data_IF_330933344117
#
_entry.id   IF_330933344117
#
_cell.length_a   1.000
_cell.length_b   1.000
_cell.length_c   1.000
_cell.angle_alpha   90.00
_cell.angle_beta   90.00
_cell.angle_gamma   90.00
#
_symmetry.space_group_name_H-M   'P 1'
#
loop_
_entity.id
_entity.type
_entity.pdbx_description
1 polymer ?
#
# COMPACT_ATOMS: atom_id res chain seq x y z
N UNK A 1 -7.13 15.53 5.27
CA UNK A 1 -6.52 16.32 4.08
C UNK A 1 -5.29 17.37 4.23
N UNK A 2 -4.30 16.97 3.73
CA UNK A 2 -3.10 17.62 3.72
C UNK A 2 -2.93 19.18 4.05
N UNK A 3 -2.38 19.87 4.69
CA UNK A 3 -2.46 21.59 4.97
C UNK A 3 -2.65 21.81 3.30
N UNK A 4 -1.83 21.14 2.26
CA UNK A 4 -1.39 21.71 1.15
C UNK A 4 -2.48 21.66 -0.03
N UNK A 5 -3.54 21.23 0.44
CA UNK A 5 -4.62 21.34 -0.41
C UNK A 5 -5.89 22.52 -0.14
N UNK A 6 -5.76 22.58 0.97
CA UNK A 6 -5.93 24.23 1.25
C UNK A 6 -5.83 25.52 0.21
N UNK A 7 -4.13 25.35 -0.35
CA UNK A 7 -3.57 26.48 -0.57
C UNK A 7 -4.01 26.09 -2.53
N UNK A 8 -5.20 26.57 -2.34
CA UNK A 8 -5.84 26.81 -4.28
C UNK A 8 -5.41 27.38 -4.65
N UNK A 9 -4.35 28.04 -4.81
CA UNK A 9 -3.48 28.90 -5.98
C UNK A 9 -2.63 28.41 -7.17
N UNK A 10 -2.83 26.81 -7.02
CA UNK A 10 -2.20 26.78 -8.14
C UNK A 10 -3.25 26.13 -9.43
N UNK A 11 -3.12 26.18 -10.70
CA UNK A 11 -3.57 25.39 -11.42
C UNK A 11 -3.34 24.03 -11.73
N UNK A 12 -5.13 24.03 -12.54
CA UNK A 12 -5.10 22.07 -12.73
C UNK A 12 -3.76 21.45 -12.53
N UNK A 13 -3.04 21.74 -13.69
CA UNK A 13 -1.96 20.60 -14.13
C UNK A 13 -1.03 20.67 -12.68
N UNK A 14 -0.50 21.79 -12.07
CA UNK A 14 0.08 22.02 -10.58
C UNK A 14 -0.11 21.08 -9.31
N UNK A 15 -1.48 21.28 -9.33
CA UNK A 15 -2.40 20.44 -8.69
C UNK A 15 -2.12 18.92 -8.69
N UNK A 16 -2.17 18.50 -10.07
CA UNK A 16 -1.99 17.10 -10.78
C UNK A 16 -0.06 16.47 -10.97
N UNK A 17 0.40 17.71 -11.21
CA UNK A 17 2.01 17.07 -10.75
C UNK A 17 2.20 17.00 -9.15
N UNK A 18 1.79 17.77 -8.31
CA UNK A 18 1.64 17.27 -6.70
C UNK A 18 1.09 16.28 -6.40
N UNK A 19 0.05 15.99 -6.96
CA UNK A 19 -0.70 14.69 -6.85
C UNK A 19 0.08 13.46 -6.91
N UNK A 20 0.42 13.49 -7.99
CA UNK A 20 0.58 12.06 -8.94
C UNK A 20 2.43 11.80 -8.90
N UNK A 21 2.82 12.83 -9.30
CA UNK A 21 4.03 12.77 -9.60
C UNK A 21 5.36 14.09 -8.35
N UNK A 22 4.48 14.83 -7.28
CA UNK A 22 5.56 15.06 -6.66
C UNK A 22 6.46 16.17 -7.28
N UNK A 23 7.58 16.35 -6.94
CA UNK A 23 8.58 17.15 -7.37
C UNK A 23 9.38 17.33 -8.56
N UNK A 24 8.99 16.32 -9.49
CA UNK A 24 9.05 15.61 -10.85
C UNK A 24 9.32 17.53 -11.80
N UNK A 25 10.25 16.86 -12.51
CA UNK A 25 10.44 18.09 -13.47
C UNK A 25 9.27 17.62 -14.80
N UNK A 26 8.89 18.81 -15.10
CA UNK A 26 7.96 18.91 -16.58
C UNK A 26 8.54 18.07 -17.37
N UNK A 27 9.39 17.66 -17.81
CA UNK A 27 9.94 16.53 -18.79
C UNK A 27 9.92 15.17 -18.02
N UNK A 28 9.86 14.75 -16.66
CA UNK A 28 9.92 13.28 -16.69
C UNK A 28 8.32 13.10 -16.21
N UNK A 29 7.76 14.18 -15.95
CA UNK A 29 6.09 14.07 -15.52
C UNK A 29 5.57 13.55 -17.37
N UNK A 30 6.08 14.01 -18.33
CA UNK A 30 5.47 14.32 -19.82
C UNK A 30 6.17 12.54 -20.12
N UNK A 31 7.51 12.62 -19.62
CA UNK A 31 7.34 11.51 -20.04
C UNK A 31 6.87 10.23 -19.37
N UNK A 32 6.77 9.86 -18.15
CA UNK A 32 5.90 9.01 -17.48
C UNK A 32 4.43 8.96 -18.00
N UNK A 33 3.44 9.91 -18.41
CA UNK A 33 2.39 9.85 -18.83
C UNK A 33 2.47 9.25 -20.21
N UNK A 34 3.28 9.31 -21.17
CA UNK A 34 4.06 9.06 -22.14
C UNK A 34 3.71 7.42 -22.20
N UNK A 35 4.54 7.08 -21.21
CA UNK A 35 4.88 5.51 -21.14
C UNK A 35 3.33 4.95 -20.23
N UNK A 36 2.61 5.69 -19.90
CA UNK A 36 1.34 5.07 -19.49
C UNK A 36 0.30 5.12 -20.36
N UNK A 37 0.41 5.98 -21.40
CA UNK A 37 -0.58 6.60 -22.50
C UNK A 37 -0.16 5.06 -23.37
N UNK A 38 1.38 5.01 -23.84
CA UNK A 38 1.62 4.03 -24.71
C UNK A 38 2.01 2.00 -24.46
N UNK A 39 2.05 1.84 -22.96
CA UNK A 39 2.15 0.78 -22.66
C UNK A 39 1.42 0.07 -21.92
N UNK A 40 0.27 0.96 -21.00
CA UNK A 40 -0.36 0.97 -19.71
C UNK A 40 -1.43 -0.01 -19.96
N UNK A 41 -2.54 -0.11 -21.17
CA UNK A 41 -3.99 -0.50 -21.49
C UNK A 41 -2.89 -1.42 -22.94
N UNK A 42 -1.76 -1.53 -23.15
CA UNK A 42 -1.62 -2.85 -24.00
C UNK A 42 -1.61 -4.18 -23.19
N UNK A 43 -2.45 -5.08 -24.29
CA UNK A 43 -3.05 -6.09 -23.10
C UNK A 43 -1.53 -7.24 -23.93
N UNK A 44 -2.16 -8.59 -23.06
CA UNK A 44 -1.67 -9.74 -23.74
C UNK A 44 -0.04 -9.61 -23.08
N UNK A 45 0.88 -10.49 -23.97
CA UNK A 45 2.18 -10.74 -23.77
C UNK A 45 3.25 -9.50 -23.69
N UNK A 46 2.50 -9.25 -25.01
CA UNK A 46 3.18 -7.71 -25.66
C UNK A 46 3.25 -6.59 -24.43
N UNK A 47 1.75 -6.52 -23.67
CA UNK A 47 1.88 -5.11 -22.91
C UNK A 47 2.63 -5.79 -21.99
N UNK A 48 2.72 -6.73 -21.50
CA UNK A 48 3.84 -7.05 -20.12
C UNK A 48 5.33 -6.71 -20.67
N UNK A 49 5.80 -7.12 -22.13
CA UNK A 49 7.16 -7.11 -22.11
C UNK A 49 7.36 -5.43 -22.55
N UNK A 50 6.61 -4.77 -22.92
CA UNK A 50 6.67 -3.70 -23.24
C UNK A 50 6.73 -2.72 -21.96
N UNK A 51 5.97 -2.85 -20.90
CA UNK A 51 5.98 -2.15 -19.34
C UNK A 51 7.21 -2.93 -18.61
N UNK A 52 7.71 -4.08 -18.42
CA UNK A 52 8.97 -4.37 -18.08
C UNK A 52 9.80 -3.84 -18.66
N UNK A 53 10.12 -3.70 -20.09
CA UNK A 53 11.53 -2.43 -20.24
C UNK A 53 11.24 -1.29 -19.98
N UNK A 54 10.15 -0.64 -20.44
CA UNK A 54 9.77 0.81 -20.28
C UNK A 54 9.49 1.53 -19.07
N UNK A 55 9.07 0.59 -17.64
CA UNK A 55 8.41 0.94 -16.80
C UNK A 55 9.83 1.22 -15.72
N UNK A 56 11.04 0.22 -15.58
CA UNK A 56 11.59 0.21 -14.42
C UNK A 56 12.61 1.66 -14.25
N UNK A 57 12.78 2.50 -15.04
CA UNK A 57 13.40 3.84 -14.88
C UNK A 57 12.10 4.41 -14.18
N UNK A 58 11.21 4.90 -13.72
CA UNK A 58 10.72 5.33 -13.33
C UNK A 58 10.65 5.28 -11.48
N UNK A 59 11.03 3.84 -11.05
CA UNK A 59 11.27 3.61 -9.54
C UNK A 59 12.56 4.40 -8.96
N UNK A 60 12.40 4.27 -7.78
CA UNK A 60 14.04 4.12 -6.81
C UNK A 60 14.52 2.80 -7.22
N UNK A 61 14.04 2.26 -7.21
CA UNK A 61 15.00 0.47 -7.49
C UNK A 61 13.94 -0.24 -7.85
N UNK A 62 13.92 -0.97 -9.16
CA UNK A 62 13.28 -2.01 -9.26
C UNK A 62 14.19 -3.07 -9.68
N UNK A 63 14.00 -4.65 -9.09
CA UNK A 63 14.80 -5.71 -9.34
C UNK A 63 14.36 -6.18 -10.36
N UNK A 64 15.27 -7.18 -10.75
CA UNK A 64 15.30 -8.34 -12.04
C UNK A 64 13.72 -9.11 -12.40
N UNK A 65 13.10 -9.12 -13.24
CA UNK A 65 12.35 -9.98 -13.28
C UNK A 65 10.74 -9.75 -12.94
N UNK A 66 10.88 -8.29 -12.52
CA UNK A 66 9.84 -7.51 -12.13
C UNK A 66 8.70 -7.80 -13.31
N UNK A 67 6.82 -8.14 -13.18
CA UNK A 67 6.10 -8.06 -13.68
C UNK A 67 4.94 -6.87 -13.45
N UNK A 68 4.54 -6.21 -14.34
CA UNK A 68 3.42 -5.27 -14.36
C UNK A 68 2.52 -5.95 -15.36
N UNK A 69 1.60 -5.49 -14.38
CA UNK A 69 -0.11 -5.73 -14.98
C UNK A 69 -0.81 -4.78 -15.84
N UNK A 70 -1.50 -5.49 -16.80
CA UNK A 70 -2.49 -3.89 -17.59
C UNK A 70 -2.78 -3.21 -16.26
N UNK A 71 -3.08 -2.06 -16.91
CA UNK A 71 -3.94 -0.80 -16.62
C UNK A 71 -3.48 -0.54 -15.12
N UNK A 72 -1.74 -1.03 -14.64
CA UNK A 72 -1.51 -0.47 -13.09
C UNK A 72 -1.14 1.24 -13.30
N UNK A 73 -1.06 1.75 -11.78
CA UNK A 73 -1.11 2.52 -12.05
C UNK A 73 -0.09 3.13 -10.39
N UNK A 74 0.66 4.24 -10.93
CA UNK A 74 1.83 4.61 -10.42
C UNK A 74 1.91 5.34 -9.91
N UNK A 75 1.75 6.17 -8.01
CA UNK A 75 2.31 7.67 -7.90
C UNK A 75 3.43 8.12 -7.02
N UNK A 76 4.23 8.74 -7.25
CA UNK A 76 5.69 9.09 -6.52
C UNK A 76 6.43 7.84 -6.72
N UNK A 77 6.57 7.24 -7.70
CA UNK A 77 7.28 6.07 -8.45
C UNK A 77 8.11 6.02 -8.07
N UNK A 78 9.42 7.21 -8.07
CA UNK A 78 10.43 7.92 -7.03
C UNK A 78 10.57 6.99 -5.86
N UNK A 79 9.00 7.20 -5.24
CA UNK A 79 9.71 6.72 -3.63
C UNK A 79 9.28 5.29 -3.67
N UNK A 80 8.92 4.48 -4.60
CA UNK A 80 8.76 2.95 -4.98
C UNK A 80 10.00 2.39 -4.83
N UNK A 81 10.41 1.35 -4.40
CA UNK A 81 11.46 -0.05 -4.47
C UNK A 81 10.71 -1.27 -4.38
N UNK A 82 10.65 -2.09 -5.43
CA UNK A 82 11.01 -3.13 -5.94
C UNK A 82 11.81 -4.09 -6.17
N UNK A 83 11.55 -4.95 -5.44
CA UNK A 83 12.38 -6.85 -5.48
C UNK A 83 13.05 -6.82 -6.39
N UNK A 84 13.65 -8.18 -6.32
CA UNK A 84 13.49 -9.41 -7.89
C UNK A 84 12.23 -10.14 -7.58
N UNK A 85 11.78 -10.10 -8.88
CA UNK A 85 10.79 -10.97 -8.88
C UNK A 85 9.05 -10.73 -8.52
N UNK A 86 9.05 -9.55 -7.94
CA UNK A 86 7.99 -9.11 -8.02
C UNK A 86 6.86 -8.81 -9.13
N UNK A 87 5.42 -9.16 -8.78
CA UNK A 87 4.32 -9.34 -9.69
C UNK A 87 3.15 -8.57 -9.17
N UNK A 88 3.52 -7.30 -9.72
CA UNK A 88 2.35 -6.32 -9.53
C UNK A 88 1.18 -6.91 -10.36
N UNK A 89 -0.56 -7.74 -10.26
CA UNK A 89 -1.22 -7.77 -11.02
C UNK A 89 -2.41 -6.45 -11.73
N UNK A 90 -2.77 -7.12 -12.47
CA UNK A 90 -3.84 -5.94 -13.19
C UNK A 90 -4.17 -5.18 -12.31
N UNK A 91 -4.82 -3.68 -12.78
CA UNK A 91 -5.33 -2.31 -12.39
C UNK A 91 -4.68 -2.40 -10.49
N UNK A 92 -3.99 -2.75 -10.62
CA UNK A 92 -2.88 -2.54 -9.12
C UNK A 92 -2.42 -1.10 -9.11
N UNK A 93 -2.72 -0.41 -7.86
CA UNK A 93 -2.30 0.89 -7.33
C UNK A 93 -1.31 0.71 -6.74
N UNK A 94 -0.06 2.05 -6.62
CA UNK A 94 0.85 1.93 -6.04
C UNK A 94 0.89 3.52 -5.72
N UNK A 95 0.97 4.15 -4.56
CA UNK A 95 0.51 5.40 -3.83
C UNK A 95 1.93 5.88 -2.98
N UNK A 96 2.96 5.99 -3.17
CA UNK A 96 3.43 6.13 -2.39
C UNK A 96 3.78 8.20 -1.75
N UNK A 97 2.53 8.78 -1.51
CA UNK A 97 2.59 10.07 -1.35
C UNK A 97 2.93 10.62 -0.26
N UNK A 98 3.62 11.47 -0.14
CA UNK A 98 4.51 12.11 1.32
C UNK A 98 4.85 13.27 0.85
N UNK A 99 5.25 14.04 1.86
CA UNK A 99 6.82 14.88 1.92
C UNK A 99 7.73 14.37 1.94
N UNK A 100 7.77 13.70 3.75
CA UNK A 100 9.17 13.29 4.14
C UNK A 100 9.46 11.94 4.21
N UNK A 101 8.13 11.05 3.96
CA UNK A 101 8.31 9.68 3.85
C UNK A 101 9.28 9.07 3.14
N UNK A 102 9.81 7.63 3.25
CA UNK A 102 10.59 7.00 2.68
C UNK A 102 9.57 6.07 1.18
N UNK A 103 8.20 5.87 1.69
CA UNK A 103 7.46 5.46 0.55
C UNK A 103 6.92 3.93 0.42
N UNK A 104 7.39 3.25 -0.91
CA UNK A 104 6.39 1.50 -0.73
C UNK A 104 7.83 1.47 -0.61
N UNK A 105 8.45 0.07 -0.10
CA UNK A 105 9.12 -1.02 -0.60
C UNK A 105 8.64 -3.10 -0.53
N UNK A 106 9.17 -3.34 -1.87
CA UNK A 106 8.13 -4.87 -1.78
C UNK A 106 9.33 -5.13 -1.80
N UNK A 107 9.80 -6.65 -1.01
CA UNK A 107 10.98 -7.39 -0.84
C UNK A 107 11.04 -8.58 -2.44
N UNK A 108 11.46 -9.32 -2.25
CA UNK A 108 11.64 -10.12 -3.35
C UNK A 108 10.68 -11.11 -3.76
N UNK A 109 10.13 -11.44 -4.50
CA UNK A 109 8.64 -12.05 -4.94
C UNK A 109 7.33 -11.92 -4.43
N UNK A 110 7.56 -10.92 -4.07
CA UNK A 110 6.19 -9.89 -3.73
C UNK A 110 5.35 -10.20 -4.68
N UNK A 111 3.70 -10.86 -4.39
CA UNK A 111 2.64 -10.66 -5.03
C UNK A 111 1.94 -9.78 -4.69
N UNK A 112 1.18 -8.54 -5.35
CA UNK A 112 0.25 -7.49 -5.55
C UNK A 112 -0.79 -8.04 -6.34
N UNK A 113 -1.55 -8.59 -6.05
CA UNK A 113 -2.65 -9.56 -6.68
C UNK A 113 -3.90 -7.75 -7.13
N UNK A 114 -4.96 -8.37 -8.05
CA UNK A 114 -5.60 -7.75 -8.97
C UNK A 114 -6.75 -6.55 -8.49
N UNK A 115 -6.43 -5.58 -8.58
CA UNK A 115 -7.30 -4.24 -8.22
C UNK A 115 -6.58 -4.05 -6.52
N UNK A 116 -5.76 -4.06 -6.47
CA UNK A 116 -5.32 -4.28 -4.76
C UNK A 116 -4.42 -2.74 -5.00
N UNK A 117 -5.15 -2.22 -3.65
CA UNK A 117 -4.21 -0.45 -3.47
C UNK A 117 -3.27 -0.44 -2.47
N UNK A 118 -2.36 -0.04 -2.57
CA UNK A 118 -0.85 0.28 -1.55
C UNK A 118 -0.97 1.43 -1.37
N UNK A 119 -1.31 2.35 -0.51
CA UNK A 119 -1.22 4.06 -0.59
C UNK A 119 -0.76 4.16 0.90
N UNK A 120 0.53 5.20 0.24
CA UNK A 120 0.83 6.00 1.49
C UNK A 120 0.47 7.47 1.85
N UNK A 121 -0.03 8.12 3.09
CA UNK A 121 -0.22 9.55 3.33
C UNK A 121 0.50 10.03 4.15
N UNK A 122 1.98 10.19 3.78
CA UNK A 122 2.93 10.41 4.83
C UNK A 122 3.57 9.62 5.31
N UNK A 123 3.09 8.46 5.08
CA UNK A 123 3.73 7.05 5.89
C UNK A 123 4.42 6.25 4.65
N UNK A 124 4.78 5.25 5.45
CA UNK A 124 6.22 4.08 4.71
C UNK A 124 5.03 3.05 4.81
N UNK A 125 5.17 2.06 3.71
CA UNK A 125 4.57 0.48 3.45
C UNK A 125 6.01 -0.04 3.43
N UNK A 126 6.05 -1.35 3.77
CA UNK A 126 7.28 -2.39 3.67
C UNK A 126 6.51 -3.55 3.28
N UNK A 127 6.39 -4.63 2.63
CA UNK A 127 5.86 -5.84 2.33
C UNK A 127 7.90 -7.00 2.04
N UNK A 128 7.90 -7.95 3.38
CA UNK A 128 8.66 -8.85 3.15
C UNK A 128 8.85 -9.50 2.01
N UNK A 129 9.95 -10.85 1.47
CA UNK A 129 10.00 -11.33 0.79
C UNK A 129 8.65 -12.83 0.69
N UNK A 130 8.44 -12.91 -0.36
CA UNK A 130 7.17 -13.61 -0.81
C UNK A 130 6.00 -13.57 -0.08
N UNK A 131 5.73 -12.15 -0.15
CA UNK A 131 4.00 -12.03 0.90
C UNK A 131 3.75 -11.74 -0.40
N UNK A 132 2.52 -12.59 -0.09
CA UNK A 132 1.30 -12.25 -1.38
C UNK A 132 0.22 -11.71 -0.88
N UNK A 133 -0.40 -10.47 -1.10
CA UNK A 133 -1.48 -9.56 -1.35
C UNK A 133 -2.24 -10.30 -2.02
N UNK A 134 -3.45 -10.38 -2.03
CA UNK A 134 -4.07 -10.86 -3.12
C UNK A 134 -5.40 -9.99 -3.53
N UNK A 135 -6.26 -9.89 -4.02
CA UNK A 135 -6.84 -8.98 -5.23
C UNK A 135 -7.96 -7.95 -4.13
N UNK A 136 -8.21 -7.22 -4.56
CA UNK A 136 -9.30 -6.06 -4.10
C UNK A 136 -8.78 -5.79 -2.84
N UNK A 137 -7.62 -5.97 -2.27
CA UNK A 137 -6.96 -5.34 -0.80
C UNK A 137 -6.78 -3.86 -0.59
N UNK A 138 -6.62 -3.32 0.22
CA UNK A 138 -6.27 -2.36 0.86
C UNK A 138 -5.37 -1.99 1.81
N UNK A 139 -3.99 -1.46 1.18
CA UNK A 139 -2.93 -1.28 2.68
C UNK A 139 -2.77 0.06 2.58
N UNK A 140 -2.74 0.71 3.77
CA UNK A 140 -3.17 2.31 4.19
C UNK A 140 -1.74 2.33 5.26
N UNK A 141 -0.88 3.43 5.25
CA UNK A 141 -0.06 3.99 5.68
C UNK A 141 -0.32 5.86 5.96
N UNK A 142 -0.27 6.35 6.60
CA UNK A 142 0.30 7.73 7.62
C UNK A 142 1.19 7.79 8.93
N UNK A 143 1.76 6.32 9.24
CA UNK A 143 2.72 6.35 10.10
C UNK A 143 3.67 5.14 9.73
N UNK A 144 3.52 4.08 9.79
CA UNK A 144 4.67 2.97 8.88
C UNK A 144 3.54 1.47 9.54
N UNK A 145 3.53 0.79 8.12
CA UNK A 145 2.95 -0.68 7.83
C UNK A 145 4.20 -1.33 7.57
N UNK A 146 4.47 -2.41 8.49
CA UNK A 146 5.66 -3.65 7.97
C UNK A 146 4.78 -4.42 8.08
N UNK A 147 4.92 -5.12 6.91
CA UNK A 147 4.66 -6.79 6.94
C UNK A 147 5.78 -7.39 6.86
N UNK A 148 5.34 -8.85 7.40
CA UNK A 148 6.97 -9.47 7.34
C UNK A 148 7.20 -10.18 6.03
N UNK A 149 7.80 -11.41 6.22
CA UNK A 149 8.18 -12.07 4.78
C UNK A 149 7.25 -13.60 4.88
N UNK A 150 7.03 -14.12 3.69
CA UNK A 150 6.15 -15.27 3.46
C UNK A 150 4.40 -15.44 4.29
N UNK A 151 4.05 -13.97 4.56
CA UNK A 151 2.56 -13.50 5.19
C UNK A 151 1.73 -13.62 3.59
N UNK A 152 0.69 -14.53 3.69
CA UNK A 152 -0.80 -14.80 2.57
C UNK A 152 -1.65 -13.39 3.53
N UNK A 153 -1.75 -12.58 2.66
CA UNK A 153 -3.37 -11.56 3.22
C UNK A 153 -4.38 -11.92 1.98
N UNK A 154 -5.66 -12.36 2.26
CA UNK A 154 -6.68 -12.61 1.94
C UNK A 154 -7.26 -11.78 0.96
N UNK A 155 -8.08 -11.80 0.03
CA UNK A 155 -8.52 -10.97 -0.42
C UNK A 155 -9.76 -10.28 0.04
N UNK A 156 -9.54 -8.91 -0.28
CA UNK A 156 -10.73 -8.34 0.38
C UNK A 156 -10.19 -7.23 1.56
N UNK A 157 -9.33 -7.52 1.93
CA UNK A 157 -8.13 -7.51 3.11
C UNK A 157 -8.26 -6.10 3.48
N UNK A 158 -8.53 -5.38 4.49
CA UNK A 158 -8.03 -3.59 4.97
C UNK A 158 -6.72 -3.75 6.04
N UNK A 159 -6.14 -2.99 5.77
CA UNK A 159 -5.14 -2.88 6.83
C UNK A 159 -4.71 -1.01 7.09
N UNK A 160 -4.81 -0.65 7.81
CA UNK A 160 -4.75 0.58 8.34
C UNK A 160 -4.17 0.71 9.59
N UNK A 161 -2.65 1.42 8.79
CA UNK A 161 -1.44 1.62 10.22
C UNK A 161 -1.71 3.71 10.18
N UNK A 162 -2.15 4.12 11.16
CA UNK A 162 -3.13 5.46 11.31
C UNK A 162 -4.03 5.88 10.97
N UNK A 163 -4.39 7.14 10.45
CA UNK A 163 -5.55 7.72 9.36
C UNK A 163 -7.11 7.98 10.84
N UNK A 164 -6.82 8.01 11.74
CA UNK A 164 -8.04 8.23 13.40
C UNK A 164 -8.09 9.83 13.02
N UNK A 165 -9.14 10.54 12.93
CA UNK A 165 -10.00 11.58 13.71
C UNK A 165 -9.94 11.51 14.82
N UNK A 166 -9.54 12.59 15.83
CA UNK A 166 -9.83 12.74 17.20
C UNK A 166 -11.34 12.89 17.27
N UNK A 167 -12.09 12.41 17.83
CA UNK A 167 -13.96 12.45 18.34
C UNK A 167 -13.95 13.20 19.10
N UNK A 168 -12.65 13.66 20.02
CA UNK A 168 -13.22 14.51 20.96
C UNK A 168 -12.45 15.72 20.98
N UNK A 169 -11.98 16.40 19.35
CA UNK A 169 -11.80 17.26 18.98
C UNK A 169 -13.05 18.42 18.60
N UNK A 170 -13.81 19.57 18.72
CA UNK A 170 -14.92 20.28 18.57
C UNK A 170 -14.88 20.81 16.73
N UNK A 171 -13.00 20.46 16.05
CA UNK A 171 -13.13 20.64 15.05
C UNK A 171 -14.24 20.12 14.34
N UNK A 172 -14.50 20.35 13.26
CA UNK A 172 -15.63 19.52 12.11
C UNK A 172 -14.54 18.52 11.31
N UNK A 173 -14.80 17.35 11.54
CA UNK A 173 -13.21 15.95 10.81
C UNK A 173 -13.12 17.04 9.61
N UNK A 174 -14.08 17.39 8.49
CA UNK A 174 -13.49 17.78 7.15
C UNK A 174 -11.98 19.14 7.59
N UNK A 175 -12.13 19.35 8.54
CA UNK A 175 -11.67 20.65 8.56
C UNK A 175 -10.48 20.53 10.06
N UNK A 176 -10.56 19.21 10.29
CA UNK A 176 -9.10 18.53 11.43
C UNK A 176 -8.08 18.76 10.69
N UNK A 177 -6.52 18.90 10.75
CA UNK A 177 -5.52 18.60 10.57
C UNK A 177 -4.69 18.03 10.68
N UNK A 178 -4.28 16.98 9.85
CA UNK A 178 -3.45 15.58 10.53
C UNK A 178 -5.06 14.91 10.95
N UNK A 179 -3.77 13.72 10.90
CA UNK A 179 -4.96 11.88 11.22
C UNK A 179 -3.58 11.20 12.58
N UNK A 180 -4.69 11.14 12.93
CA UNK A 180 -3.84 10.56 14.37
C UNK A 180 -3.61 9.14 14.17
N UNK A 181 -2.24 8.31 14.82
CA UNK A 181 -1.94 7.26 14.92
C UNK A 181 -1.73 6.82 16.37
N UNK A 182 -2.08 4.87 16.82
CA UNK A 182 -1.31 4.68 17.73
C UNK A 182 0.31 4.02 17.52
N UNK A 183 0.44 4.63 16.52
CA UNK A 183 2.07 4.11 16.14
C UNK A 183 2.05 3.12 15.00
N UNK A 184 3.54 2.79 15.06
CA UNK A 184 3.58 1.56 13.35
C UNK A 184 2.50 0.42 14.05
N UNK A 185 2.47 0.00 12.49
CA UNK A 185 1.78 -1.78 12.82
C UNK A 185 2.84 -2.39 11.92
N UNK A 186 3.35 -3.57 12.76
CA UNK A 186 3.69 -4.53 12.43
C UNK A 186 3.57 -5.79 12.46
N UNK A 187 3.27 -6.39 11.20
CA UNK A 187 2.47 -7.69 10.97
C UNK A 187 3.97 -8.72 11.02
N UNK A 188 4.11 -10.08 11.98
CA UNK A 188 5.44 -10.45 11.68
C UNK A 188 5.38 -11.32 10.45
N UNK A 189 6.19 -12.60 10.74
CA UNK A 189 6.61 -13.20 9.62
C UNK A 189 5.67 -14.73 9.13
N UNK A 190 5.36 -15.38 8.36
CA UNK A 190 4.59 -15.94 7.86
C UNK A 190 3.02 -16.01 8.62
N UNK A 191 2.68 -14.81 8.69
CA UNK A 191 1.45 -14.88 9.48
C UNK A 191 0.08 -15.24 8.25
N UNK A 192 -1.06 -15.44 8.35
CA UNK A 192 -2.18 -15.60 7.57
C UNK A 192 -3.22 -14.30 7.91
N UNK A 193 -3.70 -13.66 6.69
CA UNK A 193 -4.71 -12.75 7.23
C UNK A 193 -5.63 -13.82 6.43
N UNK A 194 -7.23 -13.75 7.07
CA UNK A 194 -8.10 -14.47 5.91
C UNK A 194 -8.69 -13.26 5.23
N UNK A 195 -9.74 -13.69 4.25
CA UNK A 195 -10.58 -13.04 3.79
C UNK A 195 -11.69 -12.16 4.40
N UNK A 196 -11.26 -10.47 3.73
CA UNK A 196 -12.17 -9.27 4.29
C UNK A 196 -11.83 -9.29 5.92
N UNK A 197 -10.94 -9.36 6.36
CA UNK A 197 -10.65 -9.50 7.83
C UNK A 197 -10.06 -7.60 7.62
N UNK A 198 -9.94 -7.29 8.89
CA UNK A 198 -9.53 -5.79 9.24
C UNK A 198 -8.79 -5.26 10.34
N UNK A 199 -7.97 -4.71 9.70
CA UNK A 199 -6.65 -4.52 10.25
C UNK A 199 -6.56 -3.16 11.05
N UNK A 200 -7.25 -2.67 12.23
CA UNK A 200 -6.96 -1.38 12.82
C UNK A 200 -5.75 -0.81 13.15
N UNK A 201 -5.62 0.30 13.34
CA UNK A 201 -4.47 0.87 13.78
C UNK A 201 -4.22 0.70 15.26
N UNK A 202 -4.94 0.30 15.86
CA UNK A 202 -5.04 -0.24 17.26
C UNK A 202 -4.69 -1.20 17.55
N UNK A 203 -4.23 -2.18 16.30
CA UNK A 203 -3.73 -3.29 16.66
C UNK A 203 -2.11 -3.70 16.81
N UNK A 204 -1.69 -2.20 16.43
CA UNK A 204 0.25 -2.09 16.68
C UNK A 204 0.74 -3.17 16.11
N UNK A 205 0.49 -4.73 16.67
CA UNK A 205 1.42 -5.84 15.92
C UNK A 205 0.82 -7.17 16.02
N UNK A 206 0.70 -7.49 15.12
CA UNK A 206 0.58 -9.02 15.04
C UNK A 206 1.88 -10.26 14.96
N UNK A 207 2.02 -10.79 15.70
CA UNK A 207 3.47 -11.56 15.72
C UNK A 207 3.31 -12.97 15.11
N UNK A 208 4.58 -12.94 14.62
CA UNK A 208 4.88 -14.68 13.71
C UNK A 208 3.98 -15.61 13.63
N UNK A 209 3.86 -15.90 12.62
CA UNK A 209 2.51 -17.20 12.41
C UNK A 209 1.60 -17.18 12.91
N UNK A 210 0.99 -15.80 13.15
CA UNK A 210 -0.77 -15.63 13.60
C UNK A 210 -1.68 -15.88 12.44
N UNK A 211 -2.82 -16.36 12.79
CA UNK A 211 -3.92 -16.72 12.18
C UNK A 211 -4.58 -15.28 12.43
N UNK A 212 -5.47 -14.65 11.23
CA UNK A 212 -6.54 -14.02 10.97
C UNK A 212 -7.36 -14.45 10.24
N UNK A 213 -9.06 -15.17 11.20
CA UNK A 213 -9.88 -15.69 10.57
C UNK A 213 -10.49 -14.63 9.47
N UNK A 214 -11.05 -15.40 8.99
CA UNK A 214 -12.32 -14.36 7.57
C UNK A 214 -13.14 -13.16 8.36
N UNK A 215 -12.90 -12.56 7.55
CA UNK A 215 -14.06 -11.48 8.30
C UNK A 215 -13.65 -10.74 9.53
N UNK A 216 -12.66 -11.21 10.55
CA UNK A 216 -12.30 -10.75 11.78
C UNK A 216 -11.96 -9.21 11.73
N UNK A 217 -11.95 -8.36 12.63
CA UNK A 217 -11.57 -6.96 12.72
C UNK A 217 -10.56 -7.38 14.08
N UNK A 218 -9.71 -6.91 13.60
CA UNK A 218 -8.46 -7.14 15.05
C UNK A 218 -8.26 -5.19 15.17
N UNK A 219 -8.53 -5.20 16.61
CA UNK A 219 -8.00 -3.84 16.71
C UNK A 219 -7.40 -3.50 18.34
N UNK A 220 -6.62 -4.42 18.51
CA UNK A 220 -5.56 -4.81 19.61
C UNK A 220 -4.42 -6.03 18.55
N UNK A 221 -3.30 -5.60 20.04
CA UNK A 221 -2.19 -6.87 19.62
C UNK A 221 -2.52 -8.44 19.46
N UNK A 222 -1.97 -8.66 18.75
CA UNK A 222 -2.16 -10.41 18.84
C UNK A 222 -0.53 -10.79 18.71
N UNK A 223 -0.80 -12.02 19.89
CA UNK A 223 0.59 -13.23 20.11
C UNK A 223 1.18 -13.63 18.75
N UNK A 224 1.98 -14.11 18.80
CA UNK A 224 2.73 -15.20 17.51
C UNK A 224 2.25 -16.49 17.81
N UNK A 225 1.74 -17.09 16.61
CA UNK A 225 1.08 -18.41 16.61
C UNK A 225 -0.04 -18.31 17.29
N UNK A 226 -0.95 -17.27 17.47
CA UNK A 226 -2.21 -17.20 17.92
C UNK A 226 -3.12 -17.29 16.92
N UNK A 227 -4.32 -18.12 16.85
CA UNK A 227 -5.70 -17.81 16.01
C UNK A 227 -6.41 -17.00 16.66
N UNK A 228 -7.01 -15.68 15.99
CA UNK A 228 -7.91 -14.86 16.40
C UNK A 228 -8.83 -14.44 14.87
N UNK A 229 -10.31 -14.43 15.61
CA UNK A 229 -11.56 -14.06 14.75
C UNK A 229 -12.53 -13.23 15.57
N UNK A 230 -13.78 -13.07 15.09
CA UNK A 230 -14.97 -12.44 15.17
C UNK A 230 -14.61 -10.49 14.94
N UNK A 231 -15.45 -9.70 15.68
CA UNK A 231 -15.66 -8.28 15.69
C UNK A 231 -16.18 -7.87 16.63
N UNK A 232 -15.41 -7.46 17.89
CA UNK A 232 -14.09 -7.30 17.59
C UNK A 232 -12.99 -8.89 17.72
N UNK A 233 -12.04 -8.67 17.14
CA UNK A 233 -11.27 -10.10 17.14
C UNK A 233 -10.68 -10.63 18.22
N UNK A 234 -10.71 -11.91 19.12
CA UNK A 234 -11.27 -12.74 20.12
C UNK A 234 -9.94 -13.63 20.08
N UNK A 235 -9.30 -14.75 20.50
CA UNK A 235 -8.08 -15.50 20.50
C UNK A 235 -9.41 -16.69 20.62
N UNK A 236 -9.49 -17.72 19.64
CA UNK A 236 -9.95 -18.88 19.48
C UNK A 236 -9.61 -20.11 19.90
N UNK A 237 -9.79 -20.84 20.59
CA UNK A 237 -9.84 -21.83 21.10
C UNK A 237 -8.89 -23.09 19.58
N UNK A 238 -8.14 -23.43 20.35
CA UNK A 238 -7.02 -24.63 19.41
C UNK A 238 -8.58 -25.67 19.19
N UNK A 239 -8.71 -25.65 17.99
CA UNK A 239 -9.53 -27.13 17.67
C UNK A 239 -8.90 -28.22 17.53
#
# INVERSE_FOLDING_TARGET
MSSKFKDNRGGGFSKYRALVHGDASIAVVALREICFLLFGYVPGPIGMVLRKVFYPWMFRKCGKGVVFGYGVSFRHPHKISLGDGVFIDDFAMLDAKGAANSGITLGDGVFVGRMTKIYCKDGDISLGERTNVSSLCTLYSNNSLAIGKGCMIGAYTYILSGGEYDHRDATPYAEQTGMGTKGPLVIGDDCWIGTRATILDGAQSIGDRALVAACAMVNKPVAAGIVVGGVPAKPLAKA
#
